data_IF_653830803224
#
_entry.id   IF_653830803224
#
_cell.length_a   1.000
_cell.length_b   1.000
_cell.length_c   1.000
_cell.angle_alpha   90.00
_cell.angle_beta   90.00
_cell.angle_gamma   90.00
#
_symmetry.space_group_name_H-M   'P 1'
#
loop_
_entity.id
_entity.type
_entity.pdbx_description
1 polymer ?
#
# COMPACT_ATOMS: atom_id res chain seq x y z
N UNK A 1 3.32 52.34 -4.13
CA UNK A 1 2.64 51.84 -3.06
C UNK A 1 2.23 50.76 -3.79
N UNK A 2 2.12 49.74 -3.16
CA UNK A 2 1.23 48.66 -3.55
C UNK A 2 -0.16 48.07 -2.91
N UNK A 3 -0.95 47.69 -3.68
CA UNK A 3 -1.94 46.34 -3.21
C UNK A 3 -1.90 45.16 -4.54
N UNK A 4 -1.14 43.74 -3.68
CA UNK A 4 -1.64 42.42 -4.23
C UNK A 4 -2.61 41.86 -4.03
N UNK A 5 -2.75 41.09 -5.18
CA UNK A 5 -3.90 39.98 -5.28
C UNK A 5 -3.58 38.70 -6.07
N UNK A 6 -3.18 37.71 -5.08
CA UNK A 6 -3.11 36.24 -5.53
C UNK A 6 -4.16 35.67 -6.09
N UNK A 7 -3.80 35.39 -7.64
CA UNK A 7 -4.58 34.20 -8.11
C UNK A 7 -4.27 32.82 -7.73
N UNK A 8 -4.76 32.23 -7.21
CA UNK A 8 -5.04 30.82 -6.91
C UNK A 8 -4.92 30.26 -8.27
N UNK A 9 -4.48 29.28 -8.92
CA UNK A 9 -5.08 28.64 -10.02
C UNK A 9 -5.89 27.27 -9.18
N UNK A 10 -7.11 27.18 -9.42
CA UNK A 10 -7.51 25.76 -9.13
C UNK A 10 -7.09 24.87 -10.23
N UNK A 11 -7.10 23.71 -9.84
CA UNK A 11 -6.83 22.65 -11.42
C UNK A 11 -8.33 22.10 -11.06
N UNK A 12 -8.90 21.94 -12.10
CA UNK A 12 -10.00 21.24 -12.87
C UNK A 12 -9.44 20.23 -13.26
N UNK A 13 -9.75 18.93 -12.60
CA UNK A 13 -9.08 17.81 -13.26
C UNK A 13 -10.83 17.40 -14.40
N UNK A 14 -9.93 17.48 -15.60
CA UNK A 14 -11.20 16.79 -16.35
C UNK A 14 -12.06 15.53 -16.22
N UNK A 15 -13.76 16.03 -16.24
CA UNK A 15 -14.25 14.67 -16.32
C UNK A 15 -14.76 14.70 -17.03
N UNK A 16 -13.86 13.72 -18.50
CA UNK A 16 -14.80 13.22 -19.59
C UNK A 16 -13.91 11.71 -19.52
N UNK A 17 -14.99 10.93 -19.36
CA UNK A 17 -15.03 8.82 -19.53
C UNK A 17 -15.15 8.64 -18.14
N UNK A 18 -15.96 8.57 -17.51
CA UNK A 18 -16.58 7.41 -16.60
C UNK A 18 -18.14 7.32 -16.61
N UNK A 19 -18.64 6.25 -16.48
CA UNK A 19 -19.63 5.63 -15.70
C UNK A 19 -20.00 5.95 -14.40
N UNK A 20 -21.81 6.27 -14.62
CA UNK A 20 -21.89 6.87 -13.31
C UNK A 20 -21.91 6.07 -12.26
N UNK A 21 -21.50 4.80 -11.93
CA UNK A 21 -21.14 4.84 -10.17
C UNK A 21 -20.08 5.16 -9.94
N UNK A 22 -18.17 4.87 -10.62
CA UNK A 22 -17.21 5.57 -10.76
C UNK A 22 -17.56 6.91 -10.42
N UNK A 23 -18.37 8.05 -10.56
CA UNK A 23 -18.72 9.20 -10.60
C UNK A 23 -18.83 9.70 -9.05
N UNK A 24 -19.98 8.35 -8.67
CA UNK A 24 -20.47 8.91 -7.12
C UNK A 24 -19.33 8.65 -6.30
N UNK A 25 -18.16 7.23 -6.29
CA UNK A 25 -17.23 7.36 -5.05
C UNK A 25 -16.73 8.31 -5.27
N UNK A 26 -15.95 8.49 -6.45
CA UNK A 26 -14.76 9.68 -6.51
C UNK A 26 -15.49 11.24 -5.85
N UNK A 27 -16.48 11.07 -5.96
CA UNK A 27 -17.33 12.55 -5.56
C UNK A 27 -17.52 12.28 -4.04
N UNK A 28 -17.50 11.26 -3.30
CA UNK A 28 -17.61 10.82 -2.13
C UNK A 28 -16.36 10.87 -1.53
N UNK A 29 -15.12 10.83 -2.00
CA UNK A 29 -13.43 10.97 -1.19
C UNK A 29 -13.52 12.32 -1.46
N UNK A 30 -13.86 13.10 -2.92
CA UNK A 30 -12.92 14.47 -2.90
C UNK A 30 -14.34 15.40 -1.68
N UNK A 31 -15.23 14.63 -1.39
CA UNK A 31 -16.40 15.25 -0.17
C UNK A 31 -16.15 14.89 1.27
N UNK A 32 -15.42 13.78 1.52
CA UNK A 32 -14.70 13.89 2.58
C UNK A 32 -13.28 14.30 2.60
N UNK A 33 -12.71 14.27 1.62
CA UNK A 33 -11.72 15.80 1.62
C UNK A 33 -11.82 16.74 2.07
N UNK A 34 -12.74 17.28 1.55
CA UNK A 34 -13.24 18.74 1.80
C UNK A 34 -14.07 19.16 2.88
N UNK A 35 -14.57 17.72 3.74
CA UNK A 35 -14.81 18.21 4.86
C UNK A 35 -13.85 18.23 6.09
N UNK A 36 -12.94 17.27 5.38
CA UNK A 36 -12.09 17.47 6.04
C UNK A 36 -11.12 18.63 6.33
N UNK A 37 -10.96 19.86 4.98
CA UNK A 37 -10.61 21.13 5.36
C UNK A 37 -11.14 22.01 6.27
N UNK A 38 -12.46 21.57 6.51
CA UNK A 38 -13.36 22.68 7.88
C UNK A 38 -13.28 21.88 9.08
N UNK A 39 -12.27 23.09 9.62
CA UNK A 39 -12.21 23.26 11.24
C UNK A 39 -11.48 22.46 11.93
N UNK A 40 -10.16 21.93 11.93
CA UNK A 40 -9.63 21.96 13.27
C UNK A 40 -9.45 23.26 13.71
N UNK A 41 -10.52 22.91 14.76
CA UNK A 41 -10.33 24.12 16.10
C UNK A 41 -9.72 23.28 17.05
N UNK A 42 -8.74 23.88 17.84
CA UNK A 42 -8.28 23.14 19.63
C UNK A 42 -9.22 23.33 20.43
N UNK A 43 -10.04 22.26 20.88
CA UNK A 43 -10.31 21.44 21.94
C UNK A 43 -9.73 20.85 22.45
N UNK A 44 -9.00 20.67 23.69
CA UNK A 44 -8.49 19.47 24.52
C UNK A 44 -9.34 18.10 24.54
N UNK A 45 -8.87 16.95 24.65
CA UNK A 45 -9.62 15.92 24.87
C UNK A 45 -9.71 14.93 23.75
N UNK A 46 -9.36 15.26 22.98
CA UNK A 46 -9.15 14.24 21.58
C UNK A 46 -8.52 12.66 21.83
N UNK A 47 -9.07 12.13 21.69
CA UNK A 47 -8.74 10.42 21.83
C UNK A 47 -7.32 10.33 21.01
N UNK A 48 -6.15 9.87 20.90
CA UNK A 48 -5.33 9.81 20.69
C UNK A 48 -5.68 8.33 19.24
N UNK A 49 -5.82 9.11 18.56
CA UNK A 49 -6.07 7.90 17.26
C UNK A 49 -4.87 7.54 16.75
N UNK A 50 -4.85 6.56 16.70
CA UNK A 50 -3.52 5.48 16.34
C UNK A 50 -3.41 5.40 14.58
N UNK A 51 -1.96 5.46 14.94
CA UNK A 51 -1.64 5.59 12.96
C UNK A 51 -1.96 4.49 12.38
N UNK A 52 -2.18 4.50 11.44
CA UNK A 52 -2.61 3.16 10.23
C UNK A 52 -0.93 2.27 10.31
N UNK A 53 -1.15 1.30 10.87
CA UNK A 53 -0.36 0.07 10.76
C UNK A 53 -0.09 -0.80 9.47
N UNK A 54 0.89 -1.02 9.11
CA UNK A 54 1.49 -1.56 7.87
C UNK A 54 2.74 -2.84 8.56
N UNK A 55 2.45 -4.14 7.56
CA UNK A 55 3.46 -4.80 7.10
C UNK A 55 4.70 -4.16 5.82
N UNK A 56 5.52 -4.60 6.11
CA UNK A 56 6.06 -3.92 4.89
C UNK A 56 7.38 -5.09 4.56
N UNK A 57 7.22 -5.19 3.28
CA UNK A 57 7.38 -6.52 2.39
C UNK A 57 8.39 -6.05 1.42
N UNK A 58 9.63 -6.42 1.98
CA UNK A 58 11.15 -6.35 0.88
C UNK A 58 11.02 -6.66 -0.51
N UNK A 59 12.08 -6.39 -1.33
CA UNK A 59 11.87 -6.99 -2.85
C UNK A 59 12.78 -8.26 -2.98
N UNK A 60 12.96 -8.77 -3.77
CA UNK A 60 13.70 -10.11 -4.06
C UNK A 60 14.98 -10.34 -3.76
N UNK A 61 15.85 -11.13 -3.18
CA UNK A 61 16.89 -10.95 -2.49
C UNK A 61 18.01 -9.36 -1.68
N UNK A 62 16.84 -9.13 -1.26
CA UNK A 62 16.90 -8.14 -0.03
C UNK A 62 16.15 -8.39 1.47
N UNK A 63 16.05 -7.54 2.40
CA UNK A 63 15.75 -7.63 3.84
C UNK A 63 15.11 -6.58 4.25
N UNK A 64 14.43 -6.66 4.79
CA UNK A 64 13.58 -5.51 6.06
C UNK A 64 14.17 -4.31 6.22
N UNK A 65 15.38 -4.34 6.55
CA UNK A 65 16.15 -3.22 6.72
C UNK A 65 16.41 -2.49 5.75
N UNK A 66 16.70 -3.17 4.39
CA UNK A 66 16.97 -2.51 3.36
C UNK A 66 15.97 -1.42 2.90
N UNK A 67 14.58 -2.72 3.10
CA UNK A 67 13.10 -1.69 2.63
C UNK A 67 13.14 -0.79 3.58
N UNK A 68 13.68 -0.70 4.74
CA UNK A 68 13.29 0.50 6.05
C UNK A 68 13.96 1.68 5.32
N UNK A 69 15.58 1.19 4.68
CA UNK A 69 16.32 2.44 4.57
C UNK A 69 15.83 2.96 3.14
N UNK A 70 15.42 2.36 1.95
CA UNK A 70 14.83 3.01 1.03
C UNK A 70 13.31 3.23 1.40
N UNK A 71 12.87 3.40 2.13
CA UNK A 71 11.47 3.82 2.54
C UNK A 71 11.68 5.19 3.03
N UNK A 72 12.24 5.62 4.47
CA UNK A 72 13.15 6.43 4.81
C UNK A 72 13.53 7.59 3.93
N UNK A 73 13.61 7.47 2.27
CA UNK A 73 13.51 8.67 1.37
C UNK A 73 12.43 9.32 1.63
N UNK A 74 11.70 8.95 1.77
CA UNK A 74 10.09 9.73 2.01
C UNK A 74 10.37 10.44 3.00
N UNK A 75 9.38 11.87 2.82
CA UNK A 75 9.79 12.66 3.79
C UNK A 75 9.17 12.33 5.57
N UNK A 76 9.70 12.91 7.06
CA UNK A 76 9.38 12.43 7.64
C UNK A 76 7.82 12.91 7.85
N UNK A 77 7.14 14.42 7.06
CA UNK A 77 6.03 14.02 6.95
C UNK A 77 5.11 13.25 6.52
N UNK A 78 5.54 12.47 6.11
CA UNK A 78 4.74 11.05 5.51
C UNK A 78 4.98 9.94 6.60
N UNK A 79 5.87 9.59 6.41
CA UNK A 79 6.78 8.22 7.57
C UNK A 79 6.24 8.66 9.02
N UNK A 80 6.45 9.55 9.82
CA UNK A 80 5.94 9.72 11.22
C UNK A 80 4.33 9.48 11.56
N UNK A 81 3.72 9.60 10.25
CA UNK A 81 2.45 9.41 10.20
C UNK A 81 1.86 8.10 10.13
N UNK A 82 2.61 6.94 9.30
CA UNK A 82 2.32 5.67 9.70
C UNK A 82 3.08 4.99 10.87
N UNK A 83 2.59 3.62 11.08
CA UNK A 83 3.28 2.91 11.98
C UNK A 83 3.72 1.44 11.04
N UNK A 84 5.13 1.16 11.16
CA UNK A 84 6.09 0.65 10.12
C UNK A 84 6.42 -0.41 10.67
N UNK A 85 6.00 -2.00 10.12
CA UNK A 85 6.76 -2.95 10.65
C UNK A 85 7.09 -3.75 9.20
N UNK A 86 9.07 -3.85 9.87
CA UNK A 86 9.67 -4.25 8.81
C UNK A 86 10.02 -5.56 8.74
N UNK A 87 9.96 -6.43 8.28
CA UNK A 87 9.95 -8.26 8.13
C UNK A 87 10.91 -8.92 7.04
N UNK A 88 11.82 -9.62 7.56
CA UNK A 88 12.52 -10.38 6.63
C UNK A 88 12.28 -11.41 6.11
N UNK A 89 12.04 -12.03 4.64
CA UNK A 89 11.21 -13.10 4.19
C UNK A 89 11.58 -14.37 4.91
N UNK A 90 10.94 -15.35 4.77
CA UNK A 90 11.62 -16.46 5.51
C UNK A 90 13.03 -17.16 4.91
N UNK A 91 12.62 -17.28 3.79
CA UNK A 91 13.93 -18.29 2.79
C UNK A 91 15.23 -17.59 2.47
N UNK A 92 16.41 -17.22 2.81
CA UNK A 92 17.66 -17.19 2.60
C UNK A 92 18.22 -16.96 0.99
N UNK A 93 18.26 -15.93 0.67
CA UNK A 93 18.36 -15.34 -0.52
C UNK A 93 19.59 -16.49 -1.25
N UNK A 94 19.18 -17.80 -2.68
CA UNK A 94 20.25 -18.41 -3.24
C UNK A 94 21.14 -18.55 -4.10
N UNK A 95 21.00 -16.86 -4.56
CA UNK A 95 21.89 -16.38 -5.69
C UNK A 95 22.49 -15.25 -4.98
N UNK A 96 22.92 -14.34 -6.41
CA UNK A 96 23.59 -13.22 -6.55
C UNK A 96 22.20 -12.38 -6.14
N UNK A 97 22.27 -11.20 -5.08
CA UNK A 97 21.58 -9.90 -4.93
C UNK A 97 22.03 -8.71 -5.92
N UNK A 98 21.37 -7.90 -6.53
CA UNK A 98 21.24 -6.49 -6.95
C UNK A 98 21.47 -5.61 -6.65
N UNK A 99 21.62 -5.75 -4.82
CA UNK A 99 22.00 -4.58 -3.98
C UNK A 99 23.56 -4.84 -3.34
N UNK A 100 24.58 -6.34 -3.84
CA UNK A 100 25.55 -6.45 -3.25
C UNK A 100 25.92 -5.29 -3.59
N UNK A 101 26.99 -4.89 -2.91
CA UNK A 101 28.23 -3.57 -2.49
C UNK A 101 27.43 -2.23 -2.52
N UNK A 102 26.58 -2.17 -2.40
CA UNK A 102 25.60 -1.07 -1.67
C UNK A 102 24.70 -1.24 -0.32
N UNK A 103 24.33 -2.51 -0.14
CA UNK A 103 24.09 -2.58 1.18
C UNK A 103 24.79 -4.19 1.58
N UNK A 104 24.95 -4.26 2.91
CA UNK A 104 25.59 -5.71 3.60
C UNK A 104 24.53 -6.69 3.51
N UNK A 105 24.54 -7.78 3.81
CA UNK A 105 23.77 -9.31 3.42
C UNK A 105 23.55 -9.01 4.94
N UNK A 106 22.49 -9.86 5.86
CA UNK A 106 21.61 -11.32 4.67
C UNK A 106 20.57 -10.73 3.94
N UNK A 107 20.32 -11.38 2.76
CA UNK A 107 19.38 -10.94 1.79
C UNK A 107 18.21 -11.90 1.48
N UNK A 108 17.31 -11.79 1.27
CA UNK A 108 16.16 -13.22 1.50
C UNK A 108 14.80 -12.77 0.47
N UNK A 109 14.50 -13.69 0.22
CA UNK A 109 13.23 -14.32 -0.73
C UNK A 109 11.74 -14.50 -0.35
N UNK A 110 10.73 -14.18 -0.40
CA UNK A 110 9.34 -14.44 -0.43
C UNK A 110 9.02 -15.82 -0.57
N UNK A 111 9.57 -15.85 -1.87
CA UNK A 111 9.35 -17.57 -2.42
C UNK A 111 10.45 -17.58 -3.98
N UNK A 112 10.54 -18.73 -4.04
CA UNK A 112 11.49 -18.75 -5.64
C UNK A 112 10.44 -18.81 -6.56
N UNK A 113 10.85 -18.87 -7.85
CA UNK A 113 10.06 -18.98 -8.96
C UNK A 113 10.67 -19.03 -10.08
N UNK A 114 10.59 -20.11 -11.42
CA UNK A 114 11.02 -20.19 -12.48
C UNK A 114 11.58 -19.16 -13.32
N UNK A 115 12.27 -19.63 -14.59
CA UNK A 115 12.51 -18.00 -15.19
C UNK A 115 11.54 -17.47 -15.93
N UNK A 116 10.27 -18.16 -16.02
CA UNK A 116 9.11 -17.81 -16.54
C UNK A 116 8.49 -17.11 -15.78
N UNK A 117 8.38 -17.25 -14.58
CA UNK A 117 7.57 -16.26 -13.65
C UNK A 117 6.64 -17.40 -13.56
N UNK A 118 6.28 -18.55 -13.79
CA UNK A 118 4.69 -19.16 -13.83
C UNK A 118 4.58 -20.48 -12.54
N UNK A 119 5.33 -20.73 -12.42
CA UNK A 119 5.83 -21.81 -11.72
C UNK A 119 6.64 -21.24 -10.01
N UNK A 120 6.07 -21.12 -8.66
CA UNK A 120 6.57 -20.72 -7.68
C UNK A 120 6.77 -21.67 -6.12
N UNK A 121 8.01 -21.66 -5.77
CA UNK A 121 8.82 -22.70 -4.93
C UNK A 121 8.38 -22.41 -3.36
N UNK A 122 7.99 -22.92 -2.75
CA UNK A 122 7.70 -22.33 -0.75
C UNK A 122 6.80 -21.00 -1.02
N UNK A 123 5.94 -21.10 -2.15
CA UNK A 123 4.57 -20.02 -2.04
C UNK A 123 3.67 -20.22 -0.76
N UNK A 124 3.18 -21.47 -0.69
CA UNK A 124 2.44 -21.83 0.43
C UNK A 124 3.12 -21.91 1.63
N UNK A 125 4.17 -21.95 1.63
CA UNK A 125 4.95 -21.87 3.31
C UNK A 125 5.41 -20.33 3.50
N UNK A 126 5.42 -19.42 2.52
CA UNK A 126 5.57 -18.25 2.79
C UNK A 126 4.29 -16.98 3.10
N UNK A 127 2.87 -17.95 2.91
CA UNK A 127 1.60 -17.35 3.40
C UNK A 127 1.55 -17.74 4.79
N UNK A 128 2.25 -19.01 5.28
CA UNK A 128 1.88 -19.82 6.51
C UNK A 128 2.68 -18.24 7.27
N UNK A 129 3.74 -18.58 6.93
CA UNK A 129 4.79 -17.50 7.54
C UNK A 129 4.19 -16.23 8.04
N UNK A 130 3.98 -15.35 6.53
CA UNK A 130 2.96 -14.11 6.71
C UNK A 130 1.76 -14.11 7.70
N UNK A 131 0.74 -15.18 7.61
CA UNK A 131 -0.05 -15.61 8.55
C UNK A 131 0.50 -15.40 9.80
N UNK A 132 1.34 -16.36 10.24
CA UNK A 132 1.29 -16.43 11.44
C UNK A 132 2.59 -15.15 12.11
N UNK A 133 3.14 -14.21 11.16
CA UNK A 133 3.89 -13.22 11.99
C UNK A 133 2.83 -12.03 11.60
N UNK A 134 1.65 -12.11 10.84
CA UNK A 134 0.62 -10.87 11.16
C UNK A 134 -0.46 -11.13 12.21
N UNK A 135 -0.82 -12.58 12.98
CA UNK A 135 -1.06 -13.00 14.42
C UNK A 135 0.32 -12.23 15.42
N UNK A 136 0.97 -12.89 15.38
CA UNK A 136 1.93 -12.35 16.34
C UNK A 136 2.54 -10.70 16.57
N UNK A 137 2.50 -10.05 15.62
CA UNK A 137 2.86 -8.84 15.65
C UNK A 137 1.72 -7.69 14.62
N UNK A 138 0.40 -7.92 14.83
CA UNK A 138 -0.78 -7.63 14.63
C UNK A 138 -1.25 -6.70 15.52
N UNK A 139 -2.04 -6.15 15.38
CA UNK A 139 -3.33 -6.35 14.25
C UNK A 139 -2.73 -5.18 13.27
N UNK A 140 -2.83 -5.51 11.55
CA UNK A 140 -2.03 -4.76 10.58
C UNK A 140 -3.62 -4.35 9.60
N UNK A 141 -3.00 -2.38 9.23
CA UNK A 141 -4.51 -2.38 8.74
C UNK A 141 -4.03 -2.87 6.95
N UNK A 142 -3.04 -3.08 6.84
CA UNK A 142 -2.63 -3.01 5.40
C UNK A 142 -0.61 -3.00 4.96
N UNK A 143 -0.72 -3.54 3.85
CA UNK A 143 0.74 -3.91 3.07
C UNK A 143 1.38 -2.96 2.57
N UNK A 144 2.58 -2.61 2.70
CA UNK A 144 3.79 -2.09 1.91
C UNK A 144 4.31 -2.81 1.73
N UNK A 145 4.18 -2.77 -0.08
CA UNK A 145 5.38 -4.05 -0.83
C UNK A 145 5.98 -3.18 -1.92
N UNK A 146 8.03 -3.66 -1.84
CA UNK A 146 8.56 -3.43 -2.86
C UNK A 146 9.03 -4.52 -3.90
N UNK A 147 8.86 -4.68 -5.11
CA UNK A 147 9.14 -5.60 -6.19
C UNK A 147 8.32 -6.59 -5.80
N UNK A 148 8.94 -7.84 -5.31
CA UNK A 148 8.42 -9.13 -4.89
C UNK A 148 7.54 -9.08 -3.96
N UNK A 149 7.99 -8.64 -2.88
CA UNK A 149 7.03 -7.83 -1.69
C UNK A 149 5.70 -7.14 -2.23
N UNK A 150 5.73 -6.18 -3.69
CA UNK A 150 4.02 -5.78 -3.95
C UNK A 150 3.70 -6.85 -5.07
N UNK A 151 4.15 -7.58 -5.59
CA UNK A 151 3.65 -8.73 -6.16
C UNK A 151 2.52 -9.45 -5.08
N UNK A 152 3.51 -9.21 -3.92
CA UNK A 152 2.63 -10.51 -2.85
C UNK A 152 1.59 -9.76 -2.39
N UNK A 153 2.09 -8.62 -1.99
CA UNK A 153 0.95 -7.76 -1.49
C UNK A 153 -0.21 -7.25 -2.34
N UNK A 154 -0.03 -7.07 -3.85
CA UNK A 154 -0.91 -6.94 -4.99
C UNK A 154 -2.16 -7.85 -4.62
N UNK A 155 -1.43 -9.19 -4.79
CA UNK A 155 -2.13 -10.32 -4.88
C UNK A 155 -3.17 -11.34 -3.68
N UNK A 156 -2.53 -10.83 -2.25
CA UNK A 156 -2.87 -11.07 -0.91
C UNK A 156 -3.99 -10.84 -0.80
N UNK A 157 -4.66 -9.28 -1.03
CA UNK A 157 -6.37 -9.27 -1.03
C UNK A 157 -7.05 -10.10 -1.69
N UNK A 158 -6.95 -10.53 -2.67
CA UNK A 158 -7.71 -11.02 -3.61
C UNK A 158 -7.55 -12.52 -3.32
N UNK A 159 -6.52 -13.38 -2.58
CA UNK A 159 -6.09 -14.72 -2.08
C UNK A 159 -7.10 -14.05 -0.74
N UNK A 160 -7.33 -13.74 0.23
CA UNK A 160 -7.89 -13.34 1.45
C UNK A 160 -9.17 -13.54 1.19
N UNK A 161 -9.73 -12.87 -0.14
CA UNK A 161 -11.38 -13.08 0.12
C UNK A 161 -12.06 -13.88 -0.25
N UNK A 162 -10.85 -15.01 -0.73
CA UNK A 162 -11.44 -16.32 -1.54
C UNK A 162 -10.96 -17.19 -0.34
N UNK A 163 -10.35 -17.24 1.01
CA UNK A 163 -10.08 -18.42 2.26
C UNK A 163 -9.01 -18.55 1.85
N UNK A 164 -8.18 -18.15 0.97
CA UNK A 164 -6.96 -19.19 0.59
C UNK A 164 -5.55 -18.81 1.23
N UNK A 165 -5.74 -17.58 1.63
CA UNK A 165 -4.60 -16.77 2.21
C UNK A 165 -5.07 -16.35 3.72
N UNK A 166 -4.30 -16.05 4.55
CA UNK A 166 -4.43 -15.05 5.46
C UNK A 166 -5.88 -15.34 5.95
N UNK A 167 -6.34 -16.33 6.94
CA UNK A 167 -7.78 -16.94 6.63
C UNK A 167 -7.39 -16.31 8.69
N UNK A 168 -6.74 -16.77 9.40
CA UNK A 168 -6.89 -15.99 10.44
C UNK A 168 -6.33 -14.79 11.49
N UNK A 169 -6.02 -13.75 9.80
CA UNK A 169 -5.86 -12.50 10.34
C UNK A 169 -6.93 -11.35 9.88
N UNK A 170 -7.36 -10.14 10.43
CA UNK A 170 -7.92 -8.83 10.06
C UNK A 170 -7.96 -8.91 8.62
N UNK A 171 -8.89 -8.57 7.79
CA UNK A 171 -9.07 -8.22 6.41
C UNK A 171 -7.90 -7.16 6.02
N UNK A 172 -7.26 -7.53 4.91
CA UNK A 172 -6.18 -6.28 4.60
C UNK A 172 -6.45 -5.56 4.03
N UNK A 173 -7.13 -4.01 4.42
CA UNK A 173 -7.72 -2.87 4.09
C UNK A 173 -7.07 -1.95 3.17
N UNK A 174 -5.81 -1.85 3.32
CA UNK A 174 -5.11 -0.69 2.52
C UNK A 174 -3.49 -1.32 2.01
N UNK A 175 -2.94 -0.80 0.76
CA UNK A 175 -1.91 -1.45 -0.05
C UNK A 175 -1.47 -0.50 -0.68
N UNK A 176 0.28 -0.45 -0.63
CA UNK A 176 1.16 0.45 -0.93
C UNK A 176 1.81 0.01 -1.81
N UNK A 177 1.90 0.13 -2.72
CA UNK A 177 2.22 -1.13 -4.16
C UNK A 177 3.72 -0.36 -4.61
N UNK A 178 4.83 -0.67 -4.79
CA UNK A 178 5.93 0.21 -5.43
C UNK A 178 6.81 -1.11 -6.26
N UNK A 179 6.66 -0.50 -7.54
CA UNK A 179 7.21 -1.36 -8.30
C UNK A 179 6.76 -3.14 -8.24
N UNK A 180 4.94 -2.88 -8.41
CA UNK A 180 4.51 -4.28 -8.32
C UNK A 180 4.38 -4.64 -9.52
N UNK A 181 3.60 -5.86 -9.58
CA UNK A 181 3.19 -6.76 -10.64
C UNK A 181 2.18 -8.11 -9.92
N UNK A 182 1.37 -8.43 -11.29
CA UNK A 182 0.31 -9.22 -10.78
C UNK A 182 1.58 -10.64 -10.79
N UNK A 183 1.03 -11.60 -10.39
CA UNK A 183 1.46 -12.75 -10.65
C UNK A 183 1.42 -13.64 -11.59
N UNK A 184 1.58 -14.45 -12.32
CA UNK A 184 2.12 -14.76 -13.58
C UNK A 184 1.73 -16.25 -13.11
N UNK A 185 0.84 -17.37 -12.44
CA UNK A 185 0.81 -18.88 -12.49
C UNK A 185 -0.75 -18.21 -13.27
N UNK A 186 -1.23 -18.94 -13.67
CA UNK A 186 -2.76 -19.01 -14.19
C UNK A 186 -3.69 -19.29 -12.70
N UNK A 187 -3.02 -20.53 -11.82
CA UNK A 187 -3.94 -20.57 -10.70
C UNK A 187 -3.83 -19.58 -9.74
N UNK A 188 -3.04 -18.78 -9.61
CA UNK A 188 -2.73 -17.56 -9.12
C UNK A 188 -3.81 -16.53 -9.36
N UNK A 189 -3.44 -16.37 -10.74
CA UNK A 189 -4.18 -15.10 -11.50
C UNK A 189 -5.55 -15.71 -11.05
N UNK A 190 -6.47 -16.50 -11.42
CA UNK A 190 -8.09 -17.06 -11.23
C UNK A 190 -8.14 -16.16 -9.31
N UNK A 191 -7.12 -17.27 -8.93
CA UNK A 191 -7.73 -17.06 -7.24
C UNK A 191 -7.76 -15.43 -6.65
N UNK A 192 -6.36 -14.81 -7.08
CA UNK A 192 -5.73 -13.50 -6.65
C UNK A 192 -6.73 -12.35 -7.27
N UNK A 193 -7.06 -12.38 -8.62
CA UNK A 193 -7.70 -11.59 -9.66
C UNK A 193 -8.86 -11.68 -10.10
N UNK A 194 -9.67 -12.50 -9.55
CA UNK A 194 -11.29 -13.03 -10.17
C UNK A 194 -12.34 -11.79 -10.41
N UNK A 195 -12.08 -10.98 -9.25
CA UNK A 195 -12.98 -9.98 -9.04
C UNK A 195 -12.18 -8.84 -8.74
N UNK A 196 -12.72 -7.71 -8.73
CA UNK A 196 -12.41 -5.93 -8.41
C UNK A 196 -12.43 -5.71 -7.38
N UNK A 197 -11.24 -5.74 -6.69
CA UNK A 197 -10.73 -5.58 -5.91
C UNK A 197 -10.91 -4.09 -4.44
N UNK A 198 -12.18 -4.41 -3.94
CA UNK A 198 -12.63 -2.66 -2.59
C UNK A 198 -11.28 -1.77 -2.30
N UNK A 199 -10.08 -3.04 -1.91
CA UNK A 199 -8.88 -2.71 -1.16
C UNK A 199 -8.54 -0.85 -1.57
N UNK A 200 -8.36 -0.48 -1.26
CA UNK A 200 -7.68 0.88 -1.14
C UNK A 200 -6.34 1.26 -1.72
N UNK A 201 -5.96 1.15 -2.80
CA UNK A 201 -4.51 1.51 -2.95
C UNK A 201 -4.15 2.40 -3.49
N UNK A 202 -2.44 2.59 -3.04
CA UNK A 202 -1.59 3.57 -3.83
C UNK A 202 -0.76 2.64 -4.70
N UNK A 203 -0.51 3.27 -5.98
CA UNK A 203 0.84 2.37 -6.73
C UNK A 203 1.83 3.87 -6.99
N UNK A 204 3.11 3.07 -6.72
CA UNK A 204 4.37 4.25 -7.30
C UNK A 204 4.61 2.97 -8.83
N UNK A 205 4.54 3.72 -10.03
CA UNK A 205 5.18 3.47 -11.34
C UNK A 205 6.31 4.46 -11.43
N UNK A 206 7.37 3.72 -11.89
CA UNK A 206 8.56 3.72 -12.53
C UNK A 206 8.18 4.19 -14.10
N UNK A 207 8.92 5.00 -14.40
CA UNK A 207 8.76 5.65 -16.03
C UNK A 207 9.95 4.76 -16.96
N UNK A 208 10.59 4.49 -16.34
CA UNK A 208 11.90 3.54 -16.85
C UNK A 208 12.01 1.96 -15.94
N UNK A 209 10.79 1.83 -15.26
CA UNK A 209 10.87 0.47 -14.53
C UNK A 209 10.27 -0.67 -15.31
N UNK A 210 10.78 -1.93 -15.38
CA UNK A 210 10.78 -2.99 -16.54
C UNK A 210 9.71 -3.62 -15.86
N UNK A 211 8.94 -3.41 -14.79
CA UNK A 211 7.85 -3.66 -14.25
C UNK A 211 6.64 -2.73 -14.42
N UNK A 212 6.88 -2.19 -14.76
CA UNK A 212 5.95 -0.74 -15.09
C UNK A 212 4.52 -1.33 -15.93
N UNK A 213 4.87 -2.04 -17.70
CA UNK A 213 3.69 -2.88 -18.10
C UNK A 213 2.67 -3.46 -17.22
N UNK A 214 3.32 -4.50 -16.45
CA UNK A 214 2.84 -5.45 -15.43
C UNK A 214 2.16 -4.96 -14.25
N UNK A 215 2.91 -3.48 -13.84
CA UNK A 215 2.05 -3.21 -13.01
C UNK A 215 1.37 -1.82 -13.61
N UNK A 216 0.75 -1.64 -14.48
CA UNK A 216 0.02 -1.06 -14.87
C UNK A 216 -1.57 -2.08 -15.03
N UNK A 217 -1.52 -3.31 -15.63
CA UNK A 217 -2.15 -4.16 -15.80
C UNK A 217 -2.65 -4.78 -14.24
N UNK A 218 -1.90 -4.55 -13.33
CA UNK A 218 -2.52 -5.01 -11.64
C UNK A 218 -3.49 -3.81 -11.30
N UNK A 219 -3.32 -2.55 -11.50
CA UNK A 219 -3.81 -1.35 -11.16
C UNK A 219 -5.10 -1.76 -11.91
N UNK A 220 -5.76 -2.05 -12.73
CA UNK A 220 -6.81 -2.45 -13.32
C UNK A 220 -8.08 -3.29 -12.31
N UNK A 221 -7.28 -4.00 -11.57
CA UNK A 221 -7.79 -5.17 -10.54
C UNK A 221 -8.54 -4.28 -9.62
N UNK A 222 -7.56 -2.85 -9.07
CA UNK A 222 -8.06 -2.16 -8.45
C UNK A 222 -9.70 -1.57 -8.28
N UNK A 223 -10.78 -1.00 -7.40
CA UNK A 223 -11.72 0.01 -8.25
C UNK A 223 -11.15 1.49 -7.79
N UNK A 224 -10.39 2.06 -7.21
CA UNK A 224 -9.72 3.47 -6.98
C UNK A 224 -8.60 3.56 -6.39
N UNK A 225 -7.53 3.02 -7.33
CA UNK A 225 -5.84 3.34 -7.46
C UNK A 225 -6.01 4.87 -7.10
N UNK A 226 -4.98 4.86 -6.18
CA UNK A 226 -4.02 6.50 -5.94
C UNK A 226 -2.64 5.97 -6.57
N UNK A 227 -2.87 6.78 -8.06
CA UNK A 227 -1.56 6.73 -8.91
C UNK A 227 -0.21 7.77 -8.77
N UNK A 228 0.63 6.79 -8.78
CA UNK A 228 2.11 7.90 -8.53
C UNK A 228 2.68 7.79 -9.77
N UNK A 229 3.11 8.62 -10.61
CA UNK A 229 4.23 8.00 -11.53
C UNK A 229 5.83 9.07 -11.20
N UNK A 230 6.78 8.18 -11.68
CA UNK A 230 8.18 8.79 -11.08
C UNK A 230 8.93 8.55 -12.29
N UNK A 231 10.11 8.94 -12.50
CA UNK A 231 11.27 9.42 -13.58
C UNK A 231 12.28 8.58 -13.34
N UNK A 232 11.85 7.26 -12.77
CA UNK A 232 13.00 6.50 -12.35
C UNK A 232 12.57 4.96 -12.78
N UNK A 233 13.41 4.06 -13.15
CA UNK A 233 13.62 2.81 -12.92
C UNK A 233 13.06 2.36 -11.47
N UNK A 234 13.69 0.91 -11.32
CA UNK A 234 13.06 0.26 -10.51
C UNK A 234 13.37 -0.06 -8.90
N UNK A 235 13.09 1.05 -8.07
CA UNK A 235 13.57 1.69 -6.95
C UNK A 235 12.15 1.89 -6.28
N UNK A 236 12.25 2.05 -5.06
CA UNK A 236 11.24 2.89 -4.08
C UNK A 236 11.58 4.68 -4.03
N UNK A 237 11.16 5.20 -4.67
CA UNK A 237 10.96 7.04 -5.42
C UNK A 237 11.66 7.74 -4.41
N UNK A 238 12.09 9.08 -4.37
CA UNK A 238 11.93 10.05 -3.75
C UNK A 238 10.57 10.45 -4.21
N UNK A 239 9.63 11.56 -3.00
CA UNK A 239 8.66 11.65 -3.63
C UNK A 239 8.94 13.44 -3.80
N UNK A 240 8.53 13.95 -5.01
CA UNK A 240 8.46 15.48 -5.44
C UNK A 240 7.20 15.86 -5.05
N UNK A 241 6.89 17.25 -5.52
CA UNK A 241 5.79 18.08 -4.84
C UNK A 241 4.57 17.56 -5.33
N UNK A 242 4.42 17.13 -6.40
CA UNK A 242 3.19 16.22 -6.57
C UNK A 242 3.15 14.62 -5.92
N UNK A 243 3.75 14.40 -5.84
CA UNK A 243 3.84 13.04 -5.66
C UNK A 243 3.38 13.16 -4.22
N UNK A 244 3.99 13.78 -3.36
CA UNK A 244 3.91 14.40 -2.20
C UNK A 244 2.59 15.10 -1.64
N UNK A 245 1.78 15.32 -2.63
CA UNK A 245 0.82 16.03 -2.27
C UNK A 245 -0.27 14.47 -2.56
N UNK A 246 0.07 14.05 -3.68
CA UNK A 246 -1.12 12.42 -3.63
C UNK A 246 -1.00 11.58 -2.52
N UNK A 247 0.37 11.37 -2.49
CA UNK A 247 0.82 10.46 -1.08
C UNK A 247 0.18 10.89 0.43
N UNK A 248 0.80 12.16 0.38
CA UNK A 248 -0.60 13.32 1.96
C UNK A 248 -1.61 13.10 1.84
N UNK A 249 -2.37 12.87 0.90
CA UNK A 249 -4.21 13.22 0.21
C UNK A 249 -4.28 11.44 0.81
N UNK A 250 -3.93 10.27 0.12
CA UNK A 250 -3.80 9.14 0.51
C UNK A 250 -3.75 8.94 2.05
N UNK A 251 -2.56 9.29 2.48
CA UNK A 251 -2.40 8.91 3.85
C UNK A 251 -3.45 9.67 4.61
N UNK A 252 -4.01 10.83 4.64
CA UNK A 252 -5.27 11.64 5.35
C UNK A 252 -6.11 10.73 5.59
N UNK A 253 -6.37 10.13 3.97
CA UNK A 253 -7.72 8.72 3.78
C UNK A 253 -7.83 8.04 4.91
N UNK A 254 -6.82 7.21 4.82
CA UNK A 254 -6.08 5.87 5.89
C UNK A 254 -6.53 6.94 7.50
N UNK A 255 -5.76 8.16 7.95
CA UNK A 255 -6.11 8.10 8.97
C UNK A 255 -7.05 8.43 9.41
N UNK A 256 -8.16 9.11 9.00
CA UNK A 256 -10.04 9.52 8.91
C UNK A 256 -10.37 8.07 9.10
N UNK A 257 -10.09 6.80 8.06
CA UNK A 257 -11.12 5.18 8.12
C UNK A 257 -10.70 4.85 9.25
N UNK A 258 -9.19 5.16 9.82
CA UNK A 258 -9.19 4.14 11.33
C UNK A 258 -9.50 4.91 12.12
N UNK A 259 -9.47 6.23 12.07
CA UNK A 259 -10.34 7.18 13.30
C UNK A 259 -11.98 7.00 13.27
N UNK A 260 -12.35 6.60 12.23
CA UNK A 260 -13.76 6.26 11.89
C UNK A 260 -14.10 4.99 12.89
N UNK A 261 -13.09 3.69 12.10
CA UNK A 261 -13.54 2.40 12.66
C UNK A 261 -13.20 2.23 13.97
N UNK A 262 -12.60 3.16 15.28
CA UNK A 262 -12.00 3.21 16.56
C UNK A 262 -13.20 3.37 16.87
N UNK A 263 -13.73 4.89 16.61
CA UNK A 263 -15.10 5.22 17.09
C UNK A 263 -15.87 4.16 17.34
N UNK A 264 -16.18 3.29 16.20
CA UNK A 264 -17.28 2.18 15.91
C UNK A 264 -16.86 1.03 16.99
N UNK A 265 -16.19 0.93 17.11
CA UNK A 265 -15.82 -0.08 18.38
C UNK A 265 -16.09 0.38 19.33
N UNK A 266 -15.46 1.52 19.57
CA UNK A 266 -15.84 2.35 21.00
C UNK A 266 -17.28 2.43 21.88
N UNK A 267 -18.08 2.63 20.72
CA UNK A 267 -19.58 2.37 20.78
C UNK A 267 -20.14 1.07 20.60
N UNK A 268 -19.65 0.52 20.34
CA UNK A 268 -20.13 -0.94 20.37
C UNK A 268 -19.61 -1.72 21.14
N UNK A 269 -18.68 -1.39 22.09
CA UNK A 269 -18.06 -2.10 23.67
C UNK A 269 -18.95 -1.73 24.53
N UNK A 270 -19.19 -0.20 24.59
CA UNK A 270 -19.95 0.46 25.60
C UNK A 270 -21.60 0.47 25.58
N UNK A 271 -22.04 -0.15 24.82
CA UNK A 271 -23.28 -0.83 23.97
C UNK A 271 -23.39 -1.90 25.04
N UNK A 272 -22.20 -2.80 24.71
CA UNK A 272 -22.28 -4.15 25.27
C UNK A 272 -21.94 -4.63 26.76
N UNK A 273 -21.96 -3.00 27.50
CA UNK A 273 -21.70 -3.08 28.86
C UNK A 273 -22.92 -2.31 29.92
N UNK A 274 -23.65 -2.36 29.10
CA UNK A 274 -24.90 -2.25 29.39
C UNK A 274 -25.86 -3.08 29.62
#
# INVERSE_FOLDING_TARGET
MVPRRRKIFGICIATESLKGEDKTTITKLCELCKKGKKKMGSEGGGAIVRKPRFLCLHGFRTSGEIMKIQLHKWPKSVIDRLDLVFLDAPFPCQGKSDVEGIFDPPYYEWFQFNKEFTEYTNFEKCLEYLEDRMIKLGPFDGLIGFSQGAILSGGLPGLQAKGIALQKVPKIKYIIIIGGAMFKSTKLIENAYSSSLDTLSLHFLGETDFLKPYGTELIEFFKSPVVVHHPKGHTVPRLDEKSLEKVTGFIETLEHLVMEEEKKNDEENNSKQK
#
